data_IF_491577300146
#
_entry.id   IF_491577300146
#
_cell.length_a   1.000
_cell.length_b   1.000
_cell.length_c   1.000
_cell.angle_alpha   90.00
_cell.angle_beta   90.00
_cell.angle_gamma   90.00
#
_symmetry.space_group_name_H-M   'P 1'
#
loop_
_entity.id
_entity.type
_entity.pdbx_description
1 polymer ?
#
# COMPACT_ATOMS: atom_id res chain seq x y z
N UNK A 1 -17.37 -28.34 18.63
CA UNK A 1 -16.91 -28.30 18.06
C UNK A 1 -16.59 -27.47 16.96
N UNK A 2 -16.69 -26.04 17.32
CA UNK A 2 -16.52 -24.68 16.67
C UNK A 2 -14.93 -24.85 15.76
N UNK A 3 -15.13 -24.47 14.46
CA UNK A 3 -14.89 -23.63 13.74
C UNK A 3 -14.10 -22.47 13.25
N UNK A 4 -12.96 -22.90 12.57
CA UNK A 4 -12.38 -22.43 12.15
C UNK A 4 -12.17 -20.13 11.99
N UNK A 5 -12.16 -19.20 12.77
CA UNK A 5 -12.08 -18.39 13.19
C UNK A 5 -10.50 -17.32 12.82
N UNK A 6 -9.74 -17.59 12.41
CA UNK A 6 -8.51 -16.92 12.58
C UNK A 6 -8.50 -15.43 12.20
N UNK A 7 -9.29 -14.98 12.90
CA UNK A 7 -9.89 -13.59 12.51
C UNK A 7 -10.35 -12.39 13.71
N UNK A 8 -9.87 -13.42 14.82
CA UNK A 8 -10.09 -13.08 16.17
C UNK A 8 -8.95 -11.69 16.11
N UNK A 9 -8.72 -10.59 16.17
CA UNK A 9 -8.30 -9.71 16.27
C UNK A 9 -8.47 -9.36 17.87
N UNK A 10 -7.05 -10.06 18.02
CA UNK A 10 -7.45 -9.65 20.25
C UNK A 10 -7.19 -8.27 20.32
N UNK A 11 -8.23 -7.31 20.46
CA UNK A 11 -7.91 -6.07 21.42
C UNK A 11 -7.92 -6.20 22.96
N UNK A 12 -6.43 -6.40 22.97
CA UNK A 12 -6.06 -5.53 24.34
C UNK A 12 -6.28 -4.53 24.72
N UNK A 13 -6.28 -3.77 25.89
CA UNK A 13 -6.58 -2.22 26.20
C UNK A 13 -5.44 -1.32 26.23
N UNK A 14 -4.23 -2.09 25.97
CA UNK A 14 -2.98 -1.73 25.35
C UNK A 14 -2.21 -1.31 24.83
N UNK A 15 -3.02 -0.26 23.36
CA UNK A 15 -2.21 0.50 22.85
C UNK A 15 -1.22 -0.18 22.16
N UNK A 16 -1.12 -1.24 21.89
CA UNK A 16 0.06 -1.51 21.21
C UNK A 16 0.57 -2.60 20.29
N UNK A 17 0.02 -2.48 19.23
CA UNK A 17 -0.17 -4.18 18.35
C UNK A 17 1.25 -4.58 18.23
N UNK A 18 2.25 -4.90 18.86
CA UNK A 18 3.32 -5.74 18.63
C UNK A 18 2.43 -6.68 17.80
N UNK A 19 2.47 -7.06 16.64
CA UNK A 19 2.62 -8.23 16.14
C UNK A 19 3.37 -9.08 16.92
N UNK A 20 2.63 -10.13 17.42
CA UNK A 20 3.08 -11.14 18.07
C UNK A 20 4.59 -11.38 17.49
N UNK A 21 5.58 -11.32 18.03
CA UNK A 21 6.97 -12.06 17.60
C UNK A 21 6.89 -13.49 17.04
N UNK A 22 6.23 -14.26 17.33
CA UNK A 22 5.38 -15.92 16.92
C UNK A 22 4.66 -15.51 15.59
N UNK A 23 3.97 -14.23 15.09
CA UNK A 23 3.46 -14.55 13.84
C UNK A 23 4.48 -15.29 12.41
N UNK A 24 4.73 -16.69 12.87
CA UNK A 24 5.37 -16.97 11.91
C UNK A 24 5.48 -17.12 10.60
N UNK A 25 6.91 -16.93 9.66
CA UNK A 25 7.20 -16.16 8.87
C UNK A 25 6.34 -16.76 7.49
N UNK A 26 5.52 -17.98 7.66
CA UNK A 26 4.53 -18.61 6.89
C UNK A 26 3.56 -18.06 6.75
N UNK A 27 3.19 -17.33 7.58
CA UNK A 27 1.54 -16.96 7.36
C UNK A 27 1.57 -15.48 6.15
N UNK A 28 2.79 -14.54 6.34
CA UNK A 28 3.22 -13.68 5.62
C UNK A 28 3.71 -14.31 4.08
N UNK A 29 4.07 -15.28 3.58
CA UNK A 29 4.16 -16.25 2.46
C UNK A 29 3.10 -16.19 1.88
N UNK A 30 1.52 -16.48 2.54
CA UNK A 30 0.32 -16.57 1.91
C UNK A 30 -0.16 -15.19 1.95
N UNK A 31 0.09 -14.36 1.92
CA UNK A 31 -0.39 -12.91 1.24
C UNK A 31 -0.26 -12.78 -0.06
N UNK A 32 -1.50 -12.79 -0.46
CA UNK A 32 -1.15 -12.15 -2.53
C UNK A 32 -1.49 -10.99 -2.18
N UNK A 33 -0.37 -10.76 -3.66
CA UNK A 33 -0.37 -9.15 -3.59
C UNK A 33 -1.85 -8.49 -4.24
N UNK A 34 -2.22 -7.14 -3.51
CA UNK A 34 -3.68 -6.53 -3.36
C UNK A 34 -3.52 -6.90 -5.10
N UNK A 35 -5.24 -6.71 -5.48
CA UNK A 35 -5.93 -7.01 -6.73
C UNK A 35 -4.97 -5.51 -7.37
N UNK A 36 -4.69 -5.19 -8.68
CA UNK A 36 -4.73 -4.03 -9.54
C UNK A 36 -5.73 -3.36 -9.56
N UNK A 37 -5.57 -1.76 -9.00
CA UNK A 37 -7.00 -0.99 -8.58
C UNK A 37 -7.62 -0.83 -10.09
N UNK A 38 -8.94 -0.93 -10.46
CA UNK A 38 -9.50 -0.33 -11.47
C UNK A 38 -10.15 1.37 -12.04
N UNK A 39 -9.71 1.29 -13.13
CA UNK A 39 -9.99 2.37 -13.89
C UNK A 39 -11.26 2.79 -13.80
N UNK A 40 -12.28 3.86 -12.60
CA UNK A 40 -13.53 4.00 -12.90
C UNK A 40 -14.26 5.53 -13.93
N UNK A 41 -14.24 5.02 -14.97
CA UNK A 41 -14.36 6.08 -16.39
C UNK A 41 -15.92 7.06 -15.63
N UNK A 42 -15.96 8.35 -15.55
CA UNK A 42 -16.62 8.73 -15.12
C UNK A 42 -17.24 9.77 -16.37
N UNK A 43 -16.60 9.77 -17.39
CA UNK A 43 -16.81 10.59 -18.67
C UNK A 43 -16.28 10.61 -19.95
N UNK A 44 -16.62 10.22 -20.78
CA UNK A 44 -16.38 10.27 -22.22
C UNK A 44 -15.85 12.01 -22.17
N UNK A 45 -14.61 11.52 -23.28
CA UNK A 45 -14.34 12.87 -23.95
C UNK A 45 -15.13 13.45 -25.19
N UNK A 46 -15.07 15.01 -25.13
CA UNK A 46 -16.17 15.38 -25.86
C UNK A 46 -15.08 15.63 -27.31
N UNK A 47 -15.99 15.23 -28.08
CA UNK A 47 -15.08 15.36 -29.49
C UNK A 47 -15.22 16.19 -30.03
N UNK A 48 -16.24 17.35 -29.76
CA UNK A 48 -16.67 18.37 -30.36
C UNK A 48 -15.51 19.29 -30.64
N UNK A 49 -14.75 19.41 -29.52
CA UNK A 49 -13.65 19.98 -29.28
C UNK A 49 -12.31 19.75 -29.43
N UNK A 50 -11.50 20.32 -29.94
CA UNK A 50 -9.90 19.65 -29.20
C UNK A 50 -9.50 19.40 -28.60
N UNK A 51 -9.61 18.48 -27.61
CA UNK A 51 -9.12 18.48 -26.06
C UNK A 51 -8.06 17.43 -25.87
N UNK A 52 -6.86 18.02 -25.06
CA UNK A 52 -6.07 16.98 -24.71
C UNK A 52 -6.39 16.88 -23.64
N UNK A 53 -5.84 15.05 -23.66
CA UNK A 53 -6.72 14.24 -22.24
C UNK A 53 -5.07 13.76 -21.86
N UNK A 54 -4.99 13.98 -20.26
CA UNK A 54 -3.54 13.61 -19.68
C UNK A 54 -3.85 13.31 -18.25
N UNK A 55 -3.07 12.39 -17.88
CA UNK A 55 -3.14 11.65 -16.30
C UNK A 55 -2.22 12.36 -15.39
N UNK A 56 -2.69 12.11 -14.38
CA UNK A 56 -2.04 13.19 -12.76
C UNK A 56 -2.13 11.74 -11.80
N UNK A 57 -1.21 12.16 -11.39
CA UNK A 57 -0.71 11.28 -10.36
C UNK A 57 -0.35 12.28 -9.00
N UNK A 58 -0.76 11.51 -7.90
CA UNK A 58 -0.39 11.97 -6.69
C UNK A 58 0.02 11.34 -5.74
N UNK A 59 0.87 11.19 -5.08
CA UNK A 59 1.32 9.91 -4.03
C UNK A 59 2.70 10.62 -3.19
N UNK A 60 1.94 10.36 -2.00
CA UNK A 60 2.83 10.39 -0.56
C UNK A 60 3.72 9.17 -0.40
N UNK A 61 4.80 9.77 -0.83
CA UNK A 61 6.25 8.34 -0.69
C UNK A 61 6.58 7.52 0.56
N UNK A 62 6.00 8.23 1.44
CA UNK A 62 6.36 8.20 2.97
C UNK A 62 7.67 8.36 3.18
N UNK A 63 8.75 9.47 3.45
CA UNK A 63 9.86 9.54 3.36
C UNK A 63 10.51 8.38 4.84
N UNK A 64 12.28 7.84 4.65
CA UNK A 64 12.56 7.44 5.16
C UNK A 64 12.60 7.51 6.52
N UNK A 65 12.86 8.72 6.75
CA UNK A 65 12.49 9.32 8.51
C UNK A 65 11.73 9.12 8.99
N UNK A 66 9.95 8.90 8.47
CA UNK A 66 8.92 8.84 8.91
C UNK A 66 8.49 6.93 9.46
N UNK A 67 9.42 6.59 8.33
CA UNK A 67 8.72 4.77 8.35
C UNK A 67 9.57 4.19 10.13
N UNK A 68 8.71 4.43 11.00
CA UNK A 68 9.93 4.12 11.73
C UNK A 68 8.72 3.08 12.46
N UNK A 69 9.36 1.86 13.23
CA UNK A 69 8.35 1.45 14.56
C UNK A 69 7.81 1.51 14.96
N UNK A 70 7.80 2.91 15.55
CA UNK A 70 7.39 3.81 16.42
C UNK A 70 5.40 3.72 15.77
N UNK A 71 5.91 4.24 14.66
CA UNK A 71 4.66 4.64 13.76
C UNK A 71 3.72 3.27 13.11
N UNK A 72 4.69 2.54 12.73
CA UNK A 72 4.35 1.93 12.03
C UNK A 72 4.67 0.19 12.67
N UNK A 73 4.53 -0.13 14.00
CA UNK A 73 4.86 -1.26 14.46
C UNK A 73 4.16 -2.66 14.54
N UNK A 74 2.94 -2.50 13.56
CA UNK A 74 2.14 -3.47 13.04
C UNK A 74 3.30 -4.36 11.57
N UNK A 75 4.24 -3.41 11.01
CA UNK A 75 4.63 -3.76 9.76
C UNK A 75 6.24 -4.00 10.48
N UNK A 76 6.75 -4.99 9.52
CA UNK A 76 7.66 -6.00 9.80
C UNK A 76 9.00 -5.20 9.26
N UNK A 77 9.87 -5.25 9.96
CA UNK A 77 11.14 -4.23 9.69
C UNK A 77 11.57 -4.11 8.54
N UNK A 78 11.59 -5.20 7.86
CA UNK A 78 12.28 -5.72 6.68
C UNK A 78 11.70 -4.81 5.40
N UNK A 79 10.05 -4.48 5.84
CA UNK A 79 9.19 -3.98 4.59
C UNK A 79 9.43 -2.60 5.10
N UNK A 80 9.24 -1.70 5.81
CA UNK A 80 9.77 -0.51 6.25
C UNK A 80 11.15 0.40 6.02
N UNK A 81 11.77 -1.02 5.57
CA UNK A 81 13.56 -0.54 4.62
C UNK A 81 13.02 0.03 3.67
N UNK A 82 13.74 1.53 3.27
CA UNK A 82 13.71 2.25 2.40
C UNK A 82 14.21 1.57 1.44
N UNK A 83 14.81 0.15 1.08
CA UNK A 83 15.44 -0.24 -0.11
C UNK A 83 14.38 -1.08 -0.48
N UNK A 84 14.22 -1.72 0.30
CA UNK A 84 12.69 -2.61 0.20
C UNK A 84 11.23 -1.80 -0.38
N UNK A 85 11.03 -0.97 -0.10
CA UNK A 85 9.75 0.23 -0.21
C UNK A 85 10.10 0.95 -1.54
N UNK A 86 11.11 1.15 -1.63
CA UNK A 86 11.47 2.17 -3.18
C UNK A 86 11.47 1.24 -4.37
N UNK A 87 11.78 0.29 -4.21
CA UNK A 87 11.45 -0.72 -5.47
C UNK A 87 9.97 -0.83 -5.39
N UNK A 88 9.19 -0.81 -4.74
CA UNK A 88 7.77 -0.63 -4.83
C UNK A 88 7.00 0.02 -5.41
N UNK A 89 8.05 1.40 -4.89
CA UNK A 89 7.14 3.01 -4.94
C UNK A 89 7.30 3.07 -6.44
N UNK A 90 9.12 2.52 -6.84
CA UNK A 90 9.14 2.94 -8.69
C UNK A 90 7.94 2.19 -9.71
N UNK A 91 7.63 0.93 -9.00
CA UNK A 91 7.23 -0.11 -9.55
C UNK A 91 5.87 0.53 -9.54
N UNK A 92 4.99 1.57 -8.26
CA UNK A 92 3.99 2.23 -8.82
C UNK A 92 3.70 2.92 -9.79
N UNK A 93 4.84 3.82 -9.63
CA UNK A 93 4.82 5.20 -10.37
C UNK A 93 5.09 4.90 -12.03
N UNK A 94 5.56 3.85 -12.77
CA UNK A 94 5.68 3.08 -13.80
C UNK A 94 4.56 2.53 -13.98
N UNK A 95 3.84 1.38 -13.45
CA UNK A 95 2.45 1.06 -13.66
C UNK A 95 1.47 1.89 -14.22
N UNK A 96 1.28 3.48 -13.47
CA UNK A 96 0.24 3.95 -13.62
C UNK A 96 0.70 4.66 -14.93
N UNK A 97 2.31 4.91 -15.31
CA UNK A 97 2.68 5.59 -16.51
C UNK A 97 1.87 7.64 -16.71
N UNK A 98 1.90 8.09 -15.64
CA UNK A 98 0.78 9.22 -15.46
C UNK A 98 1.86 10.31 -16.31
N UNK A 99 1.16 11.36 -16.76
CA UNK A 99 1.76 12.62 -17.62
C UNK A 99 2.44 13.21 -16.85
N UNK A 100 2.02 13.34 -15.74
CA UNK A 100 2.21 14.23 -13.92
C UNK A 100 2.85 13.82 -13.11
N UNK A 101 3.30 13.67 -12.82
CA UNK A 101 3.25 12.83 -11.14
C UNK A 101 3.83 13.60 -10.43
N UNK A 102 3.38 14.12 -8.98
CA UNK A 102 3.38 14.94 -7.65
C UNK A 102 3.84 13.71 -6.76
N UNK A 103 4.79 13.79 -5.96
CA UNK A 103 5.28 13.61 -5.00
C UNK A 103 5.47 14.25 -3.43
N UNK A 104 4.86 13.84 -2.40
CA UNK A 104 5.03 14.26 -1.03
C UNK A 104 5.98 13.57 0.00
#
# INVERSE_FOLDING_TARGET
LPENNPLSIYFDDNSIIEASPYLPTYYLRSIQPPPTRSWLRLASPNTTQPTAIFTVMNYNILCDKYATRHVYGYCPSWALKWDYRRKQILDELRSYAADIIALQ
#
